data_IF_102240196360
#
_entry.id   IF_102240196360
#
_cell.length_a   1.000
_cell.length_b   1.000
_cell.length_c   1.000
_cell.angle_alpha   90.00
_cell.angle_beta   90.00
_cell.angle_gamma   90.00
#
_symmetry.space_group_name_H-M   'P 1'
#
loop_
_entity.id
_entity.type
_entity.pdbx_description
1 polymer ?
#
# COMPACT_ATOMS: atom_id res chain seq x y z
N UNK A 1 8.29 13.96 15.57
CA UNK A 1 8.77 13.02 16.54
C UNK A 1 8.20 11.24 15.06
N UNK A 2 9.00 11.11 14.62
CA UNK A 2 8.72 10.20 13.76
C UNK A 2 8.14 8.68 14.37
N UNK A 3 7.09 8.18 14.21
CA UNK A 3 6.96 6.73 14.76
C UNK A 3 6.88 5.66 13.81
N UNK A 4 7.83 5.09 13.86
CA UNK A 4 8.36 4.51 13.22
C UNK A 4 7.49 2.81 13.26
N UNK A 5 6.83 2.55 11.95
CA UNK A 5 5.71 1.59 12.02
C UNK A 5 6.38 0.13 11.86
N UNK A 6 5.79 -0.89 12.11
CA UNK A 6 6.09 -2.21 12.19
C UNK A 6 5.92 -2.92 10.81
N UNK A 7 6.86 -3.62 10.67
CA UNK A 7 6.75 -4.37 9.09
C UNK A 7 4.82 -5.03 9.12
N UNK A 8 4.77 -5.43 10.30
CA UNK A 8 3.06 -6.23 10.41
C UNK A 8 2.07 -5.22 10.50
N UNK A 9 2.35 -4.30 10.87
CA UNK A 9 1.39 -3.19 10.54
C UNK A 9 1.06 -2.89 9.41
N UNK A 10 2.33 -2.18 9.01
CA UNK A 10 2.45 -1.68 7.53
C UNK A 10 1.82 -2.61 6.62
N UNK A 11 2.21 -4.17 6.69
CA UNK A 11 1.14 -4.83 5.97
C UNK A 11 -0.54 -5.02 6.17
N UNK A 12 -0.46 -5.30 7.42
CA UNK A 12 -2.33 -5.10 7.67
C UNK A 12 -2.78 -4.22 7.10
N UNK A 13 -2.26 -2.95 7.08
CA UNK A 13 -2.86 -1.37 6.55
C UNK A 13 -2.88 -1.85 5.08
N UNK A 14 -2.33 -2.08 4.29
CA UNK A 14 -1.68 -2.07 3.18
C UNK A 14 -2.59 -3.25 2.09
N UNK A 15 -2.63 -4.41 3.23
CA UNK A 15 -3.89 -5.46 2.81
C UNK A 15 -5.30 -4.72 2.99
N UNK A 16 -5.78 -3.94 3.76
CA UNK A 16 -6.65 -2.88 4.01
C UNK A 16 -7.25 -2.50 2.81
N UNK A 17 -6.13 -1.72 2.16
CA UNK A 17 -6.09 -0.61 1.53
C UNK A 17 -6.27 -1.45 0.23
N UNK A 18 -5.41 -2.62 -0.02
CA UNK A 18 -5.69 -3.11 -1.24
C UNK A 18 -7.00 -4.05 -1.43
N UNK A 19 -7.65 -4.19 -0.61
CA UNK A 19 -9.31 -4.82 -0.29
C UNK A 19 -9.94 -3.97 -0.97
N UNK A 20 -9.70 -2.21 0.18
CA UNK A 20 -10.82 -1.55 -0.71
C UNK A 20 -10.89 -0.69 -2.11
N UNK A 21 -9.62 -1.52 -2.19
CA UNK A 21 -9.23 -1.10 -3.58
C UNK A 21 -10.16 -1.39 -4.71
N UNK A 22 -9.84 -3.10 -4.49
CA UNK A 22 -10.68 -3.74 -5.21
C UNK A 22 -12.06 -3.95 -5.00
N UNK A 23 -12.48 -3.42 -4.03
CA UNK A 23 -14.12 -3.61 -3.70
C UNK A 23 -14.79 -2.81 -3.82
N UNK A 24 -13.90 -1.43 -4.29
CA UNK A 24 -14.57 0.16 -4.04
C UNK A 24 -15.85 -0.12 -5.76
N UNK A 25 -16.74 0.47 -5.44
CA UNK A 25 -17.63 0.86 -6.34
C UNK A 25 -17.62 1.98 -7.04
N UNK A 26 -17.24 2.83 -6.95
CA UNK A 26 -16.55 3.82 -8.17
C UNK A 26 -15.47 4.49 -8.24
N UNK A 27 -14.95 5.59 -8.54
CA UNK A 27 -13.52 5.82 -9.11
C UNK A 27 -12.96 6.19 -8.40
N UNK A 28 -13.91 7.26 -7.46
CA UNK A 28 -13.55 8.11 -5.74
C UNK A 28 -13.20 6.91 -4.83
N UNK A 29 -13.73 5.76 -4.91
CA UNK A 29 -13.52 4.84 -3.47
C UNK A 29 -11.75 4.48 -4.13
N UNK A 30 -12.20 4.00 -5.52
CA UNK A 30 -10.51 3.45 -5.75
C UNK A 30 -9.13 4.35 -5.86
N UNK A 31 -9.60 5.80 -6.35
CA UNK A 31 -8.73 6.76 -6.39
C UNK A 31 -8.48 6.83 -4.33
N UNK A 32 -9.00 6.81 -3.76
CA UNK A 32 -8.14 7.07 -2.28
C UNK A 32 -7.97 5.39 -1.32
N UNK A 33 -8.36 4.63 -1.77
CA UNK A 33 -7.66 3.13 -2.11
C UNK A 33 -6.40 3.27 -1.97
N UNK A 34 -6.12 3.67 -3.85
CA UNK A 34 -4.26 3.98 -4.16
C UNK A 34 -3.87 4.72 -3.54
N UNK A 35 -4.26 5.95 -3.11
CA UNK A 35 -3.96 6.55 -2.37
C UNK A 35 -3.12 6.42 -1.45
N UNK A 36 -4.00 5.62 -0.11
CA UNK A 36 -3.68 5.37 0.99
C UNK A 36 -2.41 4.09 0.32
N UNK A 37 -2.90 3.59 -0.32
CA UNK A 37 -1.72 2.25 -0.64
C UNK A 37 0.04 3.37 -0.56
N UNK A 38 -0.13 4.34 -1.87
CA UNK A 38 0.76 4.73 -2.09
C UNK A 38 1.68 5.55 -1.00
N UNK A 39 1.02 5.87 -0.14
CA UNK A 39 1.62 6.95 0.93
C UNK A 39 1.89 5.82 2.16
N UNK A 40 1.14 4.21 1.89
CA UNK A 40 2.28 3.17 2.64
C UNK A 40 3.72 3.17 1.98
N UNK A 41 3.83 2.49 1.06
CA UNK A 41 4.50 2.31 0.43
C UNK A 41 5.83 3.55 0.28
N UNK A 42 5.22 4.49 0.78
CA UNK A 42 6.10 5.36 0.65
C UNK A 42 7.21 5.37 1.95
N UNK A 43 6.10 5.27 2.84
CA UNK A 43 6.72 4.96 3.98
C UNK A 43 7.70 3.88 4.51
N UNK A 44 7.04 3.07 3.80
CA UNK A 44 7.79 1.54 3.94
C UNK A 44 9.09 1.47 3.56
N UNK A 45 9.35 2.18 2.13
CA UNK A 45 10.59 2.23 1.76
C UNK A 45 11.33 2.71 2.71
N UNK A 46 10.72 4.22 3.51
CA UNK A 46 11.59 5.20 3.95
C UNK A 46 12.14 4.49 5.49
N UNK A 47 11.37 3.32 5.90
CA UNK A 47 11.30 2.68 7.07
C UNK A 47 12.15 1.40 7.25
N UNK A 48 11.64 0.68 5.24
CA UNK A 48 12.43 -0.86 5.57
C UNK A 48 13.27 -0.87 4.40
N UNK A 49 13.18 0.03 3.30
CA UNK A 49 13.63 0.04 2.29
C UNK A 49 12.98 -0.45 1.12
N UNK A 50 12.97 -0.41 -0.46
CA UNK A 50 12.19 -0.28 -1.29
C UNK A 50 12.23 -2.11 -1.52
N UNK A 51 13.13 -3.04 -1.13
CA UNK A 51 13.02 -4.54 -1.35
C UNK A 51 12.10 -4.88 -0.73
N UNK A 52 11.79 -4.39 0.79
CA UNK A 52 10.97 -4.73 1.61
C UNK A 52 9.54 -4.29 0.86
N UNK A 53 9.03 -3.50 -0.03
CA UNK A 53 7.96 -2.72 0.01
C UNK A 53 7.89 -4.16 -1.33
N UNK A 54 8.57 -4.43 -2.27
CA UNK A 54 8.79 -5.27 -3.39
C UNK A 54 8.39 -6.66 -3.13
N UNK A 55 8.96 -6.91 -1.82
CA UNK A 55 8.35 -8.35 -1.22
C UNK A 55 7.02 -8.56 -0.70
N UNK A 56 6.28 -7.06 -0.25
CA UNK A 56 4.81 -6.94 0.11
C UNK A 56 4.16 -7.09 -0.75
N UNK A 57 4.47 -6.40 -2.01
CA UNK A 57 3.44 -6.82 -3.18
C UNK A 57 3.28 -8.00 -3.70
N UNK A 58 4.65 -8.32 -3.84
CA UNK A 58 4.38 -9.74 -4.37
C UNK A 58 3.66 -11.03 -3.38
N UNK A 59 3.73 -10.91 -2.23
CA UNK A 59 3.32 -11.46 -1.12
C UNK A 59 1.49 -11.32 -1.63
N UNK A 60 1.03 -9.84 -1.17
CA UNK A 60 -0.58 -9.57 -1.50
C UNK A 60 -0.82 -9.55 -3.05
N UNK A 61 0.15 -9.86 -3.76
CA UNK A 61 -0.25 -10.23 -5.37
C UNK A 61 -1.23 -8.95 -5.57
N UNK A 62 -0.59 -7.75 -5.37
CA UNK A 62 -0.72 -6.43 -5.75
C UNK A 62 -0.82 -6.58 -7.41
N UNK A 63 -2.30 -6.31 -8.09
CA UNK A 63 -2.42 -6.20 -9.47
C UNK A 63 -1.72 -4.82 -9.70
N UNK A 64 -1.00 -4.85 -11.30
CA UNK A 64 -0.53 -3.35 -11.90
C UNK A 64 -1.67 -2.84 -11.79
N UNK A 65 -1.37 -1.84 -10.80
CA UNK A 65 -2.13 -0.32 -11.40
C UNK A 65 -1.32 0.52 -11.72
N UNK A 66 -1.75 0.92 -12.88
CA UNK A 66 -1.10 1.31 -14.14
C UNK A 66 -0.04 2.80 -12.98
N UNK A 67 -0.48 4.07 -13.55
CA UNK A 67 0.11 4.87 -12.88
C UNK A 67 -0.14 5.57 -11.77
N UNK A 68 0.84 5.17 -10.94
CA UNK A 68 0.31 5.73 -9.68
C UNK A 68 0.60 7.48 -9.36
N UNK A 69 1.07 7.58 -10.51
CA UNK A 69 1.57 8.93 -10.07
C UNK A 69 0.02 10.15 -10.66
#
# INVERSE_FOLDING_TARGET
MKIKLSKRYIEGQYKNALMDYLTAQNEDEKWCARKIMAMLEKDAIEMHGVDYVNSLRDKLQVPKIGHLT
#
